data_IF_574986922773
#
_entry.id   IF_574986922773
#
_cell.length_a   1.000
_cell.length_b   1.000
_cell.length_c   1.000
_cell.angle_alpha   90.00
_cell.angle_beta   90.00
_cell.angle_gamma   90.00
#
_symmetry.space_group_name_H-M   'P 1'
#
loop_
_entity.id
_entity.type
_entity.pdbx_description
1 polymer ?
#
# COMPACT_ATOMS: atom_id res chain seq x y z
N UNK A 1 11.65 5.88 13.78
CA UNK A 1 10.15 6.38 14.23
C UNK A 1 8.98 5.94 15.07
N UNK A 2 8.05 6.06 15.44
CA UNK A 2 7.05 5.99 15.94
C UNK A 2 5.92 6.47 15.57
N UNK A 3 4.89 5.09 14.91
CA UNK A 3 3.72 5.11 14.29
C UNK A 3 2.52 6.47 14.94
N UNK A 4 2.39 7.41 15.05
CA UNK A 4 1.39 8.14 15.48
C UNK A 4 0.71 9.17 14.70
N UNK A 5 0.94 8.77 13.49
CA UNK A 5 -0.05 9.29 12.17
C UNK A 5 0.23 10.47 11.50
N UNK A 6 1.43 10.92 12.02
CA UNK A 6 2.17 12.07 11.60
C UNK A 6 2.98 12.16 10.49
N UNK A 7 3.10 12.66 9.11
CA UNK A 7 4.10 13.11 8.59
C UNK A 7 5.28 13.62 9.53
N UNK A 8 6.25 13.08 9.72
CA UNK A 8 7.25 13.50 10.63
C UNK A 8 8.67 14.49 9.27
N UNK A 9 9.16 15.23 9.73
CA UNK A 9 10.65 15.48 9.23
C UNK A 9 11.67 14.63 8.27
N UNK A 10 11.87 13.41 8.77
CA UNK A 10 12.63 12.55 7.90
C UNK A 10 11.65 11.75 7.11
N UNK A 11 11.16 11.88 7.08
CA UNK A 11 10.52 11.18 5.82
C UNK A 11 10.41 12.29 4.59
N UNK A 12 10.75 13.37 4.90
CA UNK A 12 11.36 14.29 3.24
C UNK A 12 9.72 14.91 2.50
N UNK A 13 10.21 14.74 1.29
CA UNK A 13 9.33 15.29 0.14
C UNK A 13 8.16 13.86 0.18
N UNK A 14 7.33 13.55 -0.31
CA UNK A 14 6.62 12.44 -0.73
C UNK A 14 7.22 12.07 -1.84
N UNK A 15 6.99 10.59 -2.10
CA UNK A 15 8.19 10.14 -3.51
C UNK A 15 7.13 10.14 -4.77
N UNK A 16 5.81 10.05 -4.24
CA UNK A 16 4.96 10.37 -5.10
C UNK A 16 3.46 11.33 -4.70
N UNK A 17 2.97 12.40 -5.57
CA UNK A 17 1.94 12.82 -4.76
C UNK A 17 0.74 13.26 -6.12
N UNK A 18 -0.44 13.16 -5.93
CA UNK A 18 -0.75 13.34 -6.98
C UNK A 18 -2.60 14.36 -6.41
N UNK A 19 -3.21 14.86 -7.36
CA UNK A 19 -4.43 15.47 -6.97
C UNK A 19 -5.68 14.50 -7.07
N UNK A 20 -6.69 14.80 -5.95
CA UNK A 20 -7.66 14.23 -5.16
C UNK A 20 -9.21 13.70 -6.66
N UNK A 21 -10.00 13.27 -6.76
CA UNK A 21 -10.68 13.07 -7.22
C UNK A 21 -11.08 12.22 -8.50
N UNK A 22 -9.93 11.22 -8.61
CA UNK A 22 -9.98 10.18 -9.92
C UNK A 22 -10.25 8.71 -8.90
N UNK A 23 -10.02 8.59 -7.58
CA UNK A 23 -11.09 7.30 -7.08
C UNK A 23 -12.13 7.19 -8.09
N UNK A 24 -12.30 5.52 -8.15
CA UNK A 24 -13.73 5.20 -8.66
C UNK A 24 -14.86 5.53 -7.48
N UNK A 25 -16.02 5.88 -8.80
CA UNK A 25 -17.22 6.75 -8.02
C UNK A 25 -16.45 8.04 -6.95
N UNK A 26 -15.79 8.54 -7.34
CA UNK A 26 -15.21 9.84 -6.57
C UNK A 26 -15.41 9.34 -4.70
N UNK A 27 -14.66 8.41 -4.05
CA UNK A 27 -14.74 8.33 -3.18
C UNK A 27 -13.88 8.32 -1.96
N UNK A 28 -13.70 9.38 -1.62
CA UNK A 28 -12.80 10.32 -1.25
C UNK A 28 -11.90 9.47 -0.03
N UNK A 29 -12.75 8.64 0.73
CA UNK A 29 -11.95 7.53 1.80
C UNK A 29 -10.67 6.55 0.96
N UNK A 30 -11.43 6.37 -0.43
CA UNK A 30 -10.28 5.57 -1.09
C UNK A 30 -9.28 6.13 -2.07
N UNK A 31 -9.44 7.46 -1.86
CA UNK A 31 -9.01 8.63 -2.97
C UNK A 31 -7.47 8.92 -2.65
N UNK A 32 -6.33 8.15 -3.19
CA UNK A 32 -4.89 8.28 -2.10
C UNK A 32 -4.59 9.64 -2.64
N UNK A 33 -3.51 9.97 -1.81
CA UNK A 33 -2.94 11.46 -2.11
C UNK A 33 -1.48 11.16 -2.45
N UNK A 34 -0.70 11.04 -1.11
CA UNK A 34 0.92 11.16 -1.16
C UNK A 34 1.08 9.34 -0.67
N UNK A 35 2.41 9.36 -1.03
CA UNK A 35 2.95 8.46 -0.48
C UNK A 35 4.28 8.97 0.08
N UNK A 36 4.66 8.56 1.41
CA UNK A 36 5.91 9.01 1.79
C UNK A 36 6.74 7.64 2.33
N UNK A 37 8.20 7.77 1.99
CA UNK A 37 8.88 6.42 2.72
C UNK A 37 10.66 6.98 2.78
N UNK A 38 10.96 6.17 3.93
CA UNK A 38 11.97 6.70 4.97
C UNK A 38 12.54 5.56 5.17
N UNK A 39 13.97 4.97 5.31
CA UNK A 39 14.39 4.05 5.68
C UNK A 39 15.72 4.17 6.88
N UNK A 40 15.59 3.64 8.08
CA UNK A 40 17.00 3.68 8.51
C UNK A 40 17.68 2.42 8.61
N UNK A 41 18.51 2.68 9.52
CA UNK A 41 19.71 0.69 9.57
C UNK A 41 18.88 -0.09 9.50
N UNK A 42 17.55 -0.45 9.85
CA UNK A 42 16.76 -1.32 10.37
C UNK A 42 15.63 -1.64 10.06
N UNK A 43 14.43 -0.23 10.14
CA UNK A 43 13.43 -0.18 9.40
C UNK A 43 12.88 0.57 8.32
N UNK A 44 11.95 0.20 7.69
CA UNK A 44 11.50 0.99 6.95
C UNK A 44 10.14 1.59 7.15
N UNK A 45 10.00 2.81 6.82
CA UNK A 45 8.67 3.65 7.68
C UNK A 45 8.11 4.29 6.11
N UNK A 46 6.86 3.97 6.01
CA UNK A 46 5.79 4.61 5.44
C UNK A 46 4.48 5.24 5.22
N UNK A 47 4.39 6.02 5.11
CA UNK A 47 3.23 6.64 5.63
C UNK A 47 2.24 7.11 3.81
N UNK A 48 1.11 7.14 4.23
CA UNK A 48 0.27 7.38 2.77
C UNK A 48 -0.57 8.11 3.29
N UNK A 49 -1.73 9.38 2.18
CA UNK A 49 -2.70 10.05 2.98
C UNK A 49 -3.98 9.65 1.97
N UNK A 50 -5.64 9.73 2.78
CA UNK A 50 -6.62 9.58 1.75
C UNK A 50 -7.13 11.13 2.18
N UNK A 51 -8.00 11.59 0.55
CA UNK A 51 -8.65 12.70 0.51
C UNK A 51 -9.96 12.99 1.52
N UNK A 52 -9.75 12.12 2.30
CA UNK A 52 -10.62 12.05 3.03
C UNK A 52 -10.89 10.81 3.97
N UNK A 53 -12.22 10.73 5.41
CA UNK A 53 -12.28 10.22 6.58
C UNK A 53 -11.86 8.29 5.85
N UNK A 54 -10.59 8.12 6.21
CA UNK A 54 -10.93 6.47 5.92
C UNK A 54 -11.52 5.74 6.36
N UNK A 55 -12.14 5.98 7.87
CA UNK A 55 -13.52 5.33 8.40
C UNK A 55 -14.91 5.51 8.05
N UNK A 56 -14.61 6.25 6.94
CA UNK A 56 -16.06 6.67 6.74
C UNK A 56 -16.08 5.47 5.58
N UNK A 57 -15.83 4.48 4.84
CA UNK A 57 -16.08 3.14 4.20
C UNK A 57 -15.08 2.47 4.34
N UNK A 58 -15.83 1.27 4.09
CA UNK A 58 -15.03 -0.05 4.08
C UNK A 58 -13.94 -0.41 3.08
N UNK A 59 -12.91 -1.03 2.91
CA UNK A 59 -11.97 -0.95 1.90
C UNK A 59 -10.86 -1.68 2.55
N UNK A 60 -9.75 -1.77 1.51
CA UNK A 60 -8.23 -1.98 1.76
C UNK A 60 -7.45 -1.04 0.90
N UNK A 61 -6.23 -0.68 1.46
CA UNK A 61 -5.01 -0.30 0.35
C UNK A 61 -3.92 -1.40 1.04
N UNK A 62 -3.42 -1.57 -0.73
CA UNK A 62 -2.32 -2.55 -1.03
C UNK A 62 -1.12 -1.53 -1.34
N UNK A 63 -0.49 -1.97 -0.42
CA UNK A 63 1.21 -1.86 -0.56
C UNK A 63 1.72 -3.06 -1.13
N UNK A 64 2.37 -2.74 -2.68
CA UNK A 64 3.29 -4.18 -3.09
C UNK A 64 4.42 -3.22 -2.93
N UNK A 65 5.15 -4.00 -2.52
CA UNK A 65 6.79 -3.83 -2.43
C UNK A 65 7.70 -4.82 -3.37
N UNK A 66 8.08 -4.62 -4.28
CA UNK A 66 9.18 -5.76 -5.28
C UNK A 66 10.66 -5.08 -4.81
N UNK A 67 11.26 -6.19 -3.64
CA UNK A 67 12.48 -6.43 -3.43
C UNK A 67 13.52 -6.53 -4.64
N UNK A 68 13.37 -7.34 -5.56
CA UNK A 68 14.51 -8.22 -6.26
C UNK A 68 14.79 -7.16 -7.43
N UNK A 69 13.34 -6.90 -8.16
CA UNK A 69 12.71 -5.82 -9.56
C UNK A 69 13.18 -6.92 -11.06
N UNK A 70 13.07 -7.95 -10.21
CA UNK A 70 13.59 -9.00 -11.04
C UNK A 70 11.59 -10.07 -11.71
N UNK A 71 12.03 -10.80 -12.54
CA UNK A 71 11.07 -11.95 -12.94
C UNK A 71 10.43 -12.82 -11.53
N UNK A 72 10.99 -13.25 -10.53
CA UNK A 72 10.81 -13.72 -9.59
C UNK A 72 9.45 -13.76 -8.46
N UNK A 73 9.19 -12.36 -8.67
CA UNK A 73 7.81 -12.21 -7.36
C UNK A 73 6.25 -12.73 -8.60
N UNK A 74 5.39 -12.01 -7.56
CA UNK A 74 4.10 -12.51 -8.00
C UNK A 74 3.58 -11.99 -9.28
N UNK A 75 2.88 -12.23 -9.82
CA UNK A 75 2.26 -11.93 -11.31
C UNK A 75 1.23 -11.44 -10.85
N UNK A 76 0.62 -12.08 -10.01
CA UNK A 76 -1.33 -12.19 -9.52
C UNK A 76 -1.60 -11.74 -8.08
N UNK A 77 -2.51 -10.61 -7.55
CA UNK A 77 -2.91 -9.96 -5.79
C UNK A 77 -2.86 -11.73 -5.32
N UNK A 78 -3.14 -11.01 -4.16
CA UNK A 78 -3.18 -12.13 -2.96
C UNK A 78 -4.89 -12.37 -3.25
N UNK A 79 -5.14 -13.58 -2.71
CA UNK A 79 -6.81 -14.07 -3.37
C UNK A 79 -7.32 -13.81 -4.72
N UNK A 80 -6.29 -13.44 -5.39
CA UNK A 80 -6.65 -13.33 -7.06
C UNK A 80 -7.68 -12.07 -7.18
N UNK A 81 -7.51 -11.17 -6.81
CA UNK A 81 -8.03 -9.83 -7.43
C UNK A 81 -7.53 -9.27 -8.92
N UNK A 82 -8.42 -8.65 -9.57
CA UNK A 82 -7.89 -8.42 -11.05
C UNK A 82 -7.19 -7.69 -11.06
N UNK A 83 -5.94 -7.28 -10.62
CA UNK A 83 -5.14 -6.95 -10.08
C UNK A 83 -3.53 -7.62 -9.90
N UNK A 84 -2.84 -7.19 -11.10
CA UNK A 84 -1.82 -7.87 -12.12
C UNK A 84 -0.34 -7.30 -12.39
N UNK A 85 0.69 -8.01 -11.73
CA UNK A 85 2.16 -7.33 -12.03
C UNK A 85 3.02 -7.92 -13.18
N UNK A 86 3.49 -7.15 -14.00
CA UNK A 86 4.12 -7.78 -14.93
C UNK A 86 6.14 -7.08 -14.80
N UNK A 87 6.82 -8.20 -15.28
CA UNK A 87 8.45 -7.85 -15.33
C UNK A 87 8.40 -6.31 -15.57
N UNK A 88 9.25 -5.40 -14.72
CA UNK A 88 10.54 -6.16 -14.34
C UNK A 88 9.88 -6.03 -12.65
N UNK A 89 8.36 -5.70 -12.40
CA UNK A 89 7.58 -5.06 -11.13
C UNK A 89 7.05 -5.90 -10.47
N UNK A 90 7.53 -7.18 -10.00
CA UNK A 90 6.54 -8.49 -9.67
C UNK A 90 6.89 -8.36 -7.86
N UNK A 91 5.79 -7.88 -7.32
CA UNK A 91 5.77 -8.05 -6.04
C UNK A 91 6.64 -9.42 -5.11
N UNK A 92 7.29 -9.01 -4.12
CA UNK A 92 7.51 -10.38 -3.07
C UNK A 92 6.46 -10.26 -2.06
N UNK A 93 6.62 -9.06 -1.77
CA UNK A 93 5.49 -8.92 -0.37
C UNK A 93 4.49 -7.32 -0.80
N UNK A 94 3.52 -7.88 0.34
CA UNK A 94 2.21 -6.63 -0.03
C UNK A 94 1.88 -6.86 1.38
N UNK A 95 2.02 -5.55 1.90
CA UNK A 95 1.27 -4.63 2.91
C UNK A 95 -0.43 -4.72 2.91
N UNK A 96 -1.13 -5.15 3.61
CA UNK A 96 -2.70 -4.81 3.73
C UNK A 96 -2.65 -3.93 4.85
N UNK A 97 -3.77 -2.82 4.12
CA UNK A 97 -4.80 -2.38 5.63
C UNK A 97 -5.67 -1.88 5.07
N UNK A 98 -6.61 -2.97 5.81
CA UNK A 98 -8.07 -2.93 5.84
C UNK A 98 -8.67 -2.25 6.66
N UNK A 99 -10.10 -1.67 6.35
CA UNK A 99 -10.88 -0.80 7.12
C UNK A 99 -12.15 -1.92 7.19
N UNK A 100 -12.08 -2.44 8.12
CA UNK A 100 -13.22 -3.67 8.12
C UNK A 100 -14.47 -3.17 9.59
N UNK A 101 -15.59 -3.18 9.17
CA UNK A 101 -16.53 -3.16 10.05
C UNK A 101 -17.37 -4.42 10.83
N UNK A 102 -16.72 -4.24 11.97
CA UNK A 102 -17.51 -5.39 13.31
C UNK A 102 -18.36 -4.61 14.10
N UNK A 103 -19.52 -5.31 14.36
CA UNK A 103 -20.65 -4.92 15.20
C UNK A 103 -21.08 -3.19 14.90
N UNK A 104 -20.62 -2.33 14.15
CA UNK A 104 -21.25 -1.10 13.77
C UNK A 104 -20.00 -0.65 14.20
N UNK A 105 -18.75 -0.92 14.44
CA UNK A 105 -17.26 -0.09 15.05
C UNK A 105 -16.36 -0.75 13.76
N UNK A 106 -15.86 0.55 13.29
CA UNK A 106 -14.45 0.54 12.77
C UNK A 106 -13.50 0.36 12.82
N UNK A 107 -12.57 -0.82 12.18
CA UNK A 107 -11.33 -0.98 12.76
C UNK A 107 -10.11 -0.86 11.28
N UNK A 108 -9.26 -0.88 11.64
CA UNK A 108 -7.90 -0.67 10.91
C UNK A 108 -7.40 -2.24 11.35
N UNK A 109 -7.36 -2.91 10.20
CA UNK A 109 -6.67 -4.99 9.77
C UNK A 109 -5.27 -4.22 9.49
N UNK A 110 -4.40 -4.84 9.31
CA UNK A 110 -2.87 -5.01 9.17
C UNK A 110 -2.39 -6.44 8.84
N UNK A 111 -2.05 -6.53 7.53
CA UNK A 111 -2.09 -8.07 7.04
C UNK A 111 -0.54 -8.25 6.64
N UNK A 112 0.85 -8.37 6.34
CA UNK A 112 1.74 -8.99 5.78
C UNK A 112 1.83 -10.24 4.95
N UNK A 113 2.16 -10.41 3.74
CA UNK A 113 1.99 -11.56 2.70
C UNK A 113 3.25 -11.03 2.34
N UNK A 114 4.02 -12.33 2.31
CA UNK A 114 5.40 -12.50 1.25
C UNK A 114 4.81 -14.07 0.32
N UNK A 115 5.48 -13.51 -0.97
CA UNK A 115 5.75 -14.51 -2.16
C UNK A 115 6.55 -15.82 -2.36
N UNK A 116 6.21 -16.57 -1.88
CA UNK A 116 7.11 -17.69 -1.61
C UNK A 116 6.38 -19.21 -2.12
N UNK A 117 7.59 -19.84 -2.73
CA UNK A 117 7.12 -21.24 -3.05
C UNK A 117 5.79 -21.19 -4.67
N UNK A 118 5.75 -20.08 -5.03
CA UNK A 118 4.73 -20.12 -5.98
C UNK A 118 3.32 -19.72 -5.58
N UNK A 119 3.23 -19.43 -4.25
CA UNK A 119 1.97 -18.72 -3.45
C UNK A 119 2.01 -17.55 -3.11
N UNK A 120 1.44 -16.47 -1.97
CA UNK A 120 0.63 -15.94 -1.03
C UNK A 120 1.02 -16.23 -0.02
N UNK A 121 1.74 -16.33 0.85
CA UNK A 121 1.62 -16.44 2.29
C UNK A 121 1.80 -15.72 3.20
N UNK A 122 0.94 -15.77 3.97
CA UNK A 122 0.56 -14.36 5.47
C UNK A 122 2.14 -14.76 6.18
N UNK A 123 2.66 -14.12 6.64
CA UNK A 123 3.61 -13.84 7.49
C UNK A 123 3.52 -12.94 8.43
N UNK A 124 3.98 -12.99 9.67
CA UNK A 124 3.82 -12.34 11.25
C UNK A 124 4.62 -11.10 10.93
N UNK A 125 3.51 -10.07 10.76
CA UNK A 125 3.83 -8.54 10.83
C UNK A 125 4.46 -8.23 12.44
N UNK A 126 5.76 -7.78 12.49
CA UNK A 126 6.32 -6.99 13.76
C UNK A 126 6.63 -5.93 13.66
N UNK A 127 5.85 -5.10 12.88
CA UNK A 127 6.33 -3.43 12.33
C UNK A 127 4.79 -3.09 13.62
N UNK A 128 4.83 -1.65 13.62
CA UNK A 128 3.70 -0.57 14.08
C UNK A 128 3.03 0.47 13.29
N UNK A 129 2.10 0.41 13.53
CA UNK A 129 0.79 1.60 12.61
C UNK A 129 0.47 2.18 13.04
N UNK A 130 -0.22 3.51 12.98
CA UNK A 130 -1.38 4.30 13.27
C UNK A 130 -1.75 4.72 12.20
N UNK A 131 -3.34 5.20 12.35
CA UNK A 131 -4.45 5.65 11.76
C UNK A 131 -5.32 6.75 11.79
N UNK A 132 -4.37 8.37 11.22
CA UNK A 132 -5.00 9.23 12.26
C UNK A 132 -6.53 9.53 11.15
N UNK A 133 -7.32 9.52 11.62
CA UNK A 133 -8.37 9.84 10.68
C UNK A 133 -8.90 11.56 10.30
N UNK A 134 -9.55 12.11 9.34
CA UNK A 134 -9.69 13.38 8.94
C UNK A 134 -10.35 13.93 7.90
N UNK A 135 -10.81 14.92 7.30
CA UNK A 135 -10.85 15.77 6.32
C UNK A 135 -9.52 14.89 5.45
N UNK A 136 -8.46 14.71 5.55
CA UNK A 136 -7.59 14.25 4.99
C UNK A 136 -7.22 12.98 5.94
N UNK A 137 -7.02 11.96 6.16
CA UNK A 137 -6.15 10.89 6.61
C UNK A 137 -5.39 10.33 6.29
N UNK A 138 -3.98 10.05 7.22
CA UNK A 138 -2.94 9.68 7.59
C UNK A 138 -2.88 8.03 7.71
N UNK A 139 -1.96 7.33 7.02
CA UNK A 139 -1.83 5.90 7.95
C UNK A 139 -0.65 6.06 8.47
N UNK A 140 0.31 5.44 8.88
CA UNK A 140 1.77 5.48 8.83
C UNK A 140 1.86 4.05 9.63
N UNK A 141 2.98 3.39 8.93
CA UNK A 141 3.15 1.86 8.87
C UNK A 141 5.09 2.34 9.32
N UNK A 142 5.38 1.05 10.24
CA UNK A 142 6.70 0.90 9.76
C UNK A 142 7.23 -0.85 9.98
N UNK A 143 7.92 -0.96 9.36
CA UNK A 143 8.39 -2.37 9.53
C UNK A 143 10.01 -3.12 9.38
N UNK A 144 10.56 -4.20 10.29
CA UNK A 144 11.73 -4.41 10.72
C UNK A 144 12.20 -4.73 8.52
N UNK A 145 13.40 -4.17 7.84
CA UNK A 145 14.13 -4.44 6.83
C UNK A 145 14.03 -6.10 7.02
N UNK A 146 14.62 -6.66 8.28
CA UNK A 146 14.57 -8.31 8.30
C UNK A 146 13.51 -8.70 8.09
N UNK A 147 12.08 -7.97 7.65
CA UNK A 147 10.99 -9.12 7.20
C UNK A 147 10.95 -8.70 5.92
N UNK A 148 11.76 -8.30 5.40
CA UNK A 148 11.56 -8.20 3.61
C UNK A 148 13.48 -8.34 2.72
N UNK A 149 14.00 -9.58 4.24
CA UNK A 149 15.36 -9.87 3.22
C UNK A 149 16.51 -8.47 3.19
N UNK A 150 15.88 -6.97 3.77
CA UNK A 150 16.97 -5.94 3.60
C UNK A 150 17.66 -5.80 2.34
N UNK A 151 16.52 -5.53 1.31
CA UNK A 151 16.72 -5.08 -0.05
C UNK A 151 17.94 -3.66 0.15
N UNK A 152 18.90 -3.27 -1.04
CA UNK A 152 19.22 -2.47 -1.13
C UNK A 152 18.33 -1.04 -1.83
N UNK A 153 17.14 -1.49 -2.48
CA UNK A 153 16.43 -0.54 -3.21
C UNK A 153 15.30 -1.63 -2.94
N UNK A 154 13.71 -0.37 -2.72
CA UNK A 154 13.15 -0.93 -2.88
C UNK A 154 11.79 -0.29 -4.18
N UNK A 155 10.91 -1.21 -5.18
CA UNK A 155 9.56 -0.69 -5.74
C UNK A 155 8.46 -0.27 -5.15
N UNK A 156 7.76 0.27 -4.71
CA UNK A 156 6.58 0.52 -4.06
C UNK A 156 5.51 0.63 -4.84
N UNK A 157 4.13 0.11 -5.17
CA UNK A 157 2.92 0.63 -5.51
C UNK A 157 1.78 0.92 -4.57
N UNK A 158 0.60 1.70 -4.72
CA UNK A 158 0.04 1.46 -3.54
C UNK A 158 -1.38 1.98 -4.22
N UNK A 159 -2.28 0.73 -4.11
CA UNK A 159 -3.84 0.27 -4.91
C UNK A 159 -4.80 0.53 -3.22
N UNK A 160 -5.66 1.25 -3.65
CA UNK A 160 -6.90 1.10 -3.07
C UNK A 160 -7.83 0.04 -3.56
N UNK A 161 -8.72 -0.34 -2.76
CA UNK A 161 -10.04 -1.53 -3.47
C UNK A 161 -10.92 -1.01 -2.36
N UNK A 162 -12.49 -0.84 -3.22
CA UNK A 162 -13.53 -0.66 -2.14
C UNK A 162 -13.71 -2.64 -1.53
N UNK A 163 -14.88 -2.78 -0.54
CA UNK A 163 -15.06 -3.24 0.05
C UNK A 163 -14.75 -5.37 -0.99
N UNK A 164 -14.40 -5.82 -0.65
CA UNK A 164 -14.74 -7.70 -1.08
C UNK A 164 -13.50 -8.40 -1.18
N UNK A 165 -12.98 -9.60 -1.26
CA UNK A 165 -11.82 -10.16 -1.74
C UNK A 165 -11.49 -10.53 -3.17
N UNK A 166 -12.47 -9.82 -4.03
CA UNK A 166 -11.97 -9.84 -5.30
C UNK A 166 -12.45 -8.33 -6.00
N UNK A 167 -12.20 -7.75 -5.44
CA UNK A 167 -12.45 -6.30 -6.06
C UNK A 167 -11.68 -5.87 -6.45
N UNK A 168 -11.57 -5.23 -7.69
CA UNK A 168 -10.23 -4.62 -8.42
C UNK A 168 -9.92 -3.17 -7.73
N UNK A 169 -9.02 -2.31 -8.15
CA UNK A 169 -8.86 -1.28 -7.65
C UNK A 169 -9.72 0.01 -8.06
N UNK A 170 -9.71 0.70 -6.63
CA UNK A 170 -10.76 2.03 -6.80
C UNK A 170 -10.07 2.95 -7.10
N UNK A 171 -8.38 3.12 -6.56
CA UNK A 171 -7.80 4.11 -7.10
C UNK A 171 -6.37 3.61 -6.90
N UNK A 172 -5.57 4.20 -7.78
CA UNK A 172 -3.90 3.73 -7.95
C UNK A 172 -3.25 5.00 -8.26
N UNK A 173 -2.33 4.81 -7.09
CA UNK A 173 -1.62 6.29 -6.66
C UNK A 173 -0.45 6.62 -7.72
N UNK A 174 -0.58 7.56 -8.47
CA UNK A 174 0.56 7.96 -9.23
C UNK A 174 0.03 7.94 -10.48
N UNK A 175 -1.26 7.37 -10.99
CA UNK A 175 -1.93 7.20 -12.13
C UNK A 175 -2.94 8.27 -12.62
N UNK A 176 -2.74 8.75 -13.81
CA UNK A 176 -3.89 8.85 -14.22
C UNK A 176 -5.64 8.50 -14.46
N UNK A 177 -5.24 7.02 -14.24
CA UNK A 177 -5.77 5.85 -14.84
C UNK A 177 -7.14 6.31 -13.73
N UNK A 178 -8.49 6.22 -13.96
CA UNK A 178 -9.48 6.07 -13.06
C UNK A 178 -10.22 4.47 -13.41
N UNK A 179 -10.12 3.43 -12.76
CA UNK A 179 -10.86 1.91 -12.79
C UNK A 179 -12.29 2.41 -13.48
N UNK A 180 -12.56 1.60 -14.39
CA UNK A 180 -13.78 1.88 -15.08
C UNK A 180 -15.24 1.06 -14.27
N UNK A 181 -14.41 0.25 -13.44
CA UNK A 181 -15.85 -0.37 -12.35
C UNK A 181 -14.92 -1.24 -10.89
N UNK A 182 -15.55 -2.24 -10.08
CA UNK A 182 -15.14 -2.70 -9.32
C UNK A 182 -14.28 -4.14 -9.36
N UNK A 183 -14.56 -4.28 -10.86
CA UNK A 183 -14.04 -5.69 -11.50
C UNK A 183 -13.09 -5.61 -12.75
N UNK A 184 -12.64 -3.86 -13.26
CA UNK A 184 -12.05 -3.51 -14.06
C UNK A 184 -10.34 -4.44 -13.54
N UNK A 185 -10.07 -4.83 -14.68
CA UNK A 185 -8.58 -5.56 -14.63
C UNK A 185 -7.32 -4.64 -14.56
N UNK A 186 -6.54 -4.45 -13.45
CA UNK A 186 -5.56 -3.76 -13.82
C UNK A 186 -4.15 -4.44 -14.13
N UNK A 187 -3.43 -4.08 -14.43
CA UNK A 187 -1.67 -4.28 -14.87
C UNK A 187 -0.76 -3.33 -14.00
N UNK A 188 -0.61 -3.30 -12.92
CA UNK A 188 0.38 -2.83 -11.79
C UNK A 188 1.55 -2.47 -12.64
N UNK A 189 2.14 -1.18 -13.96
CA UNK A 189 3.24 -1.14 -14.22
C UNK A 189 4.27 -0.01 -13.83
N UNK A 190 3.65 0.96 -12.62
CA UNK A 190 4.11 2.19 -11.86
C UNK A 190 4.77 1.69 -10.37
N UNK A 191 5.94 1.55 -9.98
CA UNK A 191 6.31 1.57 -9.21
C UNK A 191 7.34 2.08 -9.06
N UNK A 192 7.20 3.04 -7.45
CA UNK A 192 8.23 3.97 -6.96
C UNK A 192 9.18 3.39 -6.52
N UNK A 193 10.74 3.98 -6.69
CA UNK A 193 12.23 3.67 -6.16
C UNK A 193 12.02 4.44 -5.07
N UNK A 194 12.41 3.60 -4.03
CA UNK A 194 13.13 3.81 -2.76
C UNK A 194 14.43 3.11 -2.58
N UNK A 195 15.89 3.89 -2.62
CA UNK A 195 17.16 3.48 -2.23
C UNK A 195 16.96 3.21 -0.38
N UNK A 196 17.53 2.08 -0.56
CA UNK A 196 17.83 1.98 1.20
C UNK A 196 19.21 1.48 1.57
N UNK A 197 20.22 1.91 0.56
CA UNK A 197 21.80 1.88 0.74
C UNK A 197 21.51 3.11 2.70
N UNK A 198 22.46 2.40 3.12
CA UNK A 198 22.62 2.81 4.41
C UNK A 198 23.49 4.46 3.87
N UNK A 199 22.74 5.75 4.87
CA UNK A 199 23.22 7.20 4.74
C UNK A 199 24.34 7.32 6.02
#
# INVERSE_FOLDING_TARGET
MLADGVVEPPYGAALVTEDAGDALNRVAALDLLELYAYADADQLHLAFTTAGDIFAREGSYLLYLDATHDAEGADADVGRRPILAADPFKPEFRLDVAILEEQGMRRGSIVLNAWAEGDWQTVTYTGGAAILNGAISVVELYLPLALIDRPDALHLALVSTDRGRARGASDILGSDAVPADSEAALLLEQFFRLDLSPR
#
